data_IF_559413741912
#
_entry.id   IF_559413741912
#
_cell.length_a   1.000
_cell.length_b   1.000
_cell.length_c   1.000
_cell.angle_alpha   90.00
_cell.angle_beta   90.00
_cell.angle_gamma   90.00
#
_symmetry.space_group_name_H-M   'P 1'
#
loop_
_entity.id
_entity.type
_entity.pdbx_description
1 polymer ?
#
# COMPACT_ATOMS: atom_id res chain seq x y z
N UNK A 1 2.98 -20.53 10.68
CA UNK A 1 4.02 -19.36 10.48
C UNK A 1 3.73 -18.34 9.77
N UNK A 2 3.57 -16.78 10.21
CA UNK A 2 2.88 -15.87 9.55
C UNK A 2 4.27 -15.31 8.51
N UNK A 3 3.71 -15.58 7.30
CA UNK A 3 4.88 -15.05 6.61
C UNK A 3 4.91 -13.61 6.67
N UNK A 4 6.17 -13.01 6.79
CA UNK A 4 5.86 -11.65 7.24
C UNK A 4 5.51 -11.02 5.84
N UNK A 5 4.20 -9.72 6.39
CA UNK A 5 4.14 -9.07 4.98
C UNK A 5 5.60 -8.40 4.33
N UNK A 6 6.41 -8.45 3.50
CA UNK A 6 7.25 -7.85 3.21
C UNK A 6 6.95 -6.30 2.83
N UNK A 7 7.55 -5.37 3.15
CA UNK A 7 7.15 -3.53 2.80
C UNK A 7 8.38 -3.21 2.39
N UNK A 8 7.55 -2.39 1.32
CA UNK A 8 9.38 -1.83 0.26
C UNK A 8 9.02 0.14 0.85
N UNK A 9 10.04 0.21 1.55
CA UNK A 9 10.35 1.47 2.64
C UNK A 9 10.79 2.61 1.42
N UNK A 10 10.44 3.69 0.73
CA UNK A 10 10.46 4.09 0.07
C UNK A 10 10.83 5.76 0.56
N UNK A 11 12.00 6.50 0.98
CA UNK A 11 12.32 7.22 1.49
C UNK A 11 11.95 8.59 0.45
N UNK A 12 11.72 8.42 -1.10
CA UNK A 12 10.83 9.52 -1.60
C UNK A 12 9.42 9.62 -1.58
N UNK A 13 8.62 8.90 -0.91
CA UNK A 13 6.83 8.62 -0.43
C UNK A 13 7.09 9.85 0.72
N UNK A 14 6.19 10.44 -0.10
CA UNK A 14 5.67 11.46 0.97
C UNK A 14 4.67 11.60 0.78
N UNK A 15 4.07 10.68 0.94
CA UNK A 15 2.78 10.46 1.12
C UNK A 15 2.64 9.29 2.47
N UNK A 16 2.01 10.16 3.55
CA UNK A 16 1.63 9.28 4.94
C UNK A 16 0.48 8.23 4.51
N UNK A 17 -0.69 8.42 3.52
CA UNK A 17 -1.31 7.53 3.05
C UNK A 17 -1.18 6.63 2.23
N UNK A 18 0.25 6.36 1.58
CA UNK A 18 0.30 5.11 0.54
C UNK A 18 1.32 4.47 1.28
N UNK A 19 0.82 3.55 1.06
CA UNK A 19 2.43 2.32 1.26
C UNK A 19 2.33 1.25 0.41
N UNK A 20 3.16 0.60 0.14
CA UNK A 20 3.87 -0.87 -0.96
C UNK A 20 4.43 -1.81 -0.30
N UNK A 21 3.44 -2.88 -0.11
CA UNK A 21 4.04 -3.87 0.43
C UNK A 21 3.39 -5.21 -0.81
N UNK A 22 4.11 -6.29 -0.77
CA UNK A 22 4.25 -7.55 -0.67
C UNK A 22 3.17 -8.77 -0.26
N UNK A 23 2.17 -9.03 -1.01
CA UNK A 23 1.03 -9.58 -0.44
C UNK A 23 0.33 -10.75 -1.69
N UNK A 24 -0.47 -11.39 -0.88
CA UNK A 24 -1.13 -12.73 -1.55
C UNK A 24 -2.08 -11.97 -2.23
N UNK A 25 -2.29 -11.57 -3.91
CA UNK A 25 -3.35 -11.05 -4.86
C UNK A 25 -4.53 -11.80 -4.31
N UNK A 26 -4.23 -13.45 -4.93
CA UNK A 26 -5.23 -14.19 -4.90
C UNK A 26 -5.06 -15.80 -4.35
N UNK A 27 -5.62 -16.52 -5.00
CA UNK A 27 -4.87 -18.04 -4.00
C UNK A 27 -4.03 -19.05 -4.62
N UNK A 28 -3.11 -18.47 -6.33
CA UNK A 28 -1.97 -19.01 -6.21
C UNK A 28 -1.11 -17.20 -6.56
N UNK A 29 -1.33 -16.16 -6.45
CA UNK A 29 -0.46 -15.51 -6.93
C UNK A 29 -0.06 -14.50 -5.94
N UNK A 30 1.20 -13.81 -5.73
CA UNK A 30 1.75 -13.06 -4.99
C UNK A 30 2.25 -11.69 -5.80
N UNK A 31 2.03 -10.08 -5.34
CA UNK A 31 2.58 -9.31 -6.03
C UNK A 31 3.07 -8.26 -5.22
N UNK A 32 3.49 -7.09 -5.39
CA UNK A 32 3.45 -5.43 -4.86
C UNK A 32 2.44 -4.95 -4.91
N UNK A 33 1.79 -4.85 -4.07
CA UNK A 33 0.65 -3.80 -4.33
C UNK A 33 0.82 -2.36 -3.65
N UNK A 34 0.64 -1.08 -4.44
CA UNK A 34 0.34 0.41 -3.65
C UNK A 34 -0.88 0.24 -3.46
N UNK A 35 -1.16 0.43 -1.64
CA UNK A 35 -2.58 0.80 -1.04
C UNK A 35 -2.33 2.19 -0.98
N UNK A 36 -3.12 2.65 -1.27
CA UNK A 36 -3.54 4.13 -0.71
C UNK A 36 -5.16 4.12 0.35
N UNK A 37 -5.02 5.41 0.86
CA UNK A 37 -6.17 5.34 1.70
C UNK A 37 -6.59 6.74 1.97
N UNK A 38 -8.16 7.13 2.10
CA UNK A 38 -7.97 8.48 2.13
C UNK A 38 -8.90 8.45 3.78
N UNK A 39 -8.58 9.53 4.60
CA UNK A 39 -9.06 9.39 6.13
C UNK A 39 -10.27 11.12 5.89
N UNK A 40 -11.38 11.00 6.83
CA UNK A 40 -12.42 11.48 6.90
C UNK A 40 -11.34 13.26 7.50
N UNK A 41 -11.88 14.04 6.56
CA UNK A 41 -11.49 15.77 7.22
C UNK A 41 -12.55 16.17 8.06
N UNK A 42 -12.29 17.28 8.61
CA UNK A 42 -13.64 18.66 8.93
C UNK A 42 -14.70 18.26 8.22
N UNK A 43 -14.12 18.90 6.93
CA UNK A 43 -15.22 19.03 5.89
C UNK A 43 -15.96 17.87 5.58
N UNK A 44 -15.75 16.76 5.81
CA UNK A 44 -16.27 15.22 5.40
C UNK A 44 -17.50 15.22 6.26
N UNK A 45 -17.21 15.38 7.72
CA UNK A 45 -18.03 15.85 9.00
C UNK A 45 -18.83 16.32 8.67
N UNK A 46 -18.31 17.84 8.39
CA UNK A 46 -19.70 18.76 8.37
C UNK A 46 -21.22 18.38 7.19
N UNK A 47 -20.59 18.00 6.07
CA UNK A 47 -21.26 16.98 4.58
C UNK A 47 -21.92 15.92 5.11
N UNK A 48 -21.82 15.83 6.35
CA UNK A 48 -22.34 14.28 6.89
C UNK A 48 -21.77 12.89 6.17
N UNK A 49 -21.12 13.18 5.39
CA UNK A 49 -20.61 11.75 4.85
C UNK A 49 -20.08 10.84 5.98
N UNK A 50 -19.33 11.42 6.94
CA UNK A 50 -18.48 10.33 8.04
C UNK A 50 -18.79 10.89 9.29
N UNK A 51 -18.63 10.00 10.66
CA UNK A 51 -18.94 10.37 11.88
C UNK A 51 -17.76 11.01 12.85
N UNK A 52 -16.56 10.66 12.33
CA UNK A 52 -15.24 10.81 12.86
C UNK A 52 -13.91 11.28 12.13
N UNK A 53 -13.20 12.35 12.43
CA UNK A 53 -12.38 12.68 11.69
C UNK A 53 -11.26 11.69 11.86
N UNK A 54 -10.28 11.45 10.49
CA UNK A 54 -9.54 10.41 10.77
C UNK A 54 -9.87 9.02 10.28
N UNK A 55 -11.55 8.49 10.00
CA UNK A 55 -11.68 7.85 10.14
C UNK A 55 -11.88 7.20 8.56
N UNK A 56 -10.75 6.13 7.77
CA UNK A 56 -10.45 5.68 6.92
C UNK A 56 -12.33 5.79 5.63
N UNK A 57 -12.20 6.30 4.85
CA UNK A 57 -13.42 6.66 4.16
C UNK A 57 -13.03 6.21 2.86
N UNK A 58 -12.03 5.35 1.86
CA UNK A 58 -11.78 4.58 0.94
C UNK A 58 -10.29 4.14 0.83
N UNK A 59 -10.21 3.05 0.44
CA UNK A 59 -9.00 2.61 0.10
C UNK A 59 -8.80 1.92 -1.36
N UNK A 60 -7.76 2.47 -2.11
CA UNK A 60 -7.17 1.87 -3.11
C UNK A 60 -5.98 0.81 -3.65
N UNK A 61 -6.23 -0.18 -4.64
CA UNK A 61 -5.04 -1.46 -4.24
C UNK A 61 -4.33 -1.47 -5.73
N UNK A 62 -3.32 -1.00 -5.62
CA UNK A 62 -3.04 -1.04 -7.31
C UNK A 62 -1.76 -2.10 -7.54
N UNK A 63 -1.78 -3.05 -8.21
CA UNK A 63 -1.25 -4.02 -8.76
C UNK A 63 0.45 -3.41 -8.93
N UNK A 64 1.51 -3.24 -8.60
CA UNK A 64 2.53 -2.31 -9.17
C UNK A 64 3.87 -3.12 -9.37
N UNK A 65 4.82 -3.01 -10.51
CA UNK A 65 6.25 -3.55 -10.37
C UNK A 65 7.23 -2.95 -10.00
N UNK A 66 7.01 -1.71 -10.07
CA UNK A 66 8.04 -0.06 -9.96
C UNK A 66 7.81 0.29 -8.72
N UNK A 67 8.73 0.75 -7.69
CA UNK A 67 7.81 2.11 -6.54
C UNK A 67 7.87 3.06 -7.71
N UNK A 68 6.28 3.84 -7.47
CA UNK A 68 6.09 5.10 -8.24
C UNK A 68 6.94 6.15 -7.71
N UNK A 69 7.62 6.02 -6.58
CA UNK A 69 8.01 7.12 -6.00
C UNK A 69 9.66 7.38 -6.38
N UNK A 70 10.46 6.21 -6.11
CA UNK A 70 11.59 5.76 -6.55
C UNK A 70 12.16 5.35 -7.36
N UNK A 71 11.66 4.88 -8.69
CA UNK A 71 11.38 3.85 -9.60
C UNK A 71 12.18 2.95 -9.49
N UNK A 72 12.59 2.44 -8.27
CA UNK A 72 12.99 1.13 -7.94
C UNK A 72 12.23 -0.19 -8.31
N UNK A 73 12.97 -1.14 -9.35
CA UNK A 73 12.57 -2.46 -9.83
C UNK A 73 12.41 -3.00 -8.56
N UNK A 74 11.08 -3.59 -8.57
CA UNK A 74 10.41 -4.29 -7.38
C UNK A 74 10.26 -5.53 -7.63
N UNK A 75 10.40 -6.16 -9.12
CA UNK A 75 10.10 -7.63 -9.39
C UNK A 75 11.41 -8.31 -8.95
N UNK A 76 12.72 -7.78 -8.91
CA UNK A 76 13.81 -8.24 -8.94
C UNK A 76 14.12 -8.24 -6.75
N UNK A 77 13.21 -7.42 -6.07
CA UNK A 77 13.31 -7.57 -4.82
C UNK A 77 12.51 -9.49 -4.40
N UNK A 78 11.87 -9.76 -5.13
CA UNK A 78 11.54 -10.90 -5.15
C UNK A 78 12.33 -12.17 -4.95
N UNK A 79 13.06 -12.18 -5.76
CA UNK A 79 14.33 -13.22 -5.56
C UNK A 79 14.69 -13.59 -4.74
N UNK A 80 15.62 -12.15 -4.14
CA UNK A 80 15.94 -12.24 -2.99
C UNK A 80 15.64 -12.97 -1.75
N UNK A 81 14.75 -13.16 -1.80
CA UNK A 81 13.21 -13.68 -0.80
C UNK A 81 13.03 -15.07 -0.70
N UNK A 82 12.74 -15.58 -2.37
CA UNK A 82 12.55 -16.83 -2.91
C UNK A 82 13.78 -18.06 -2.86
N UNK A 83 14.79 -16.90 -2.30
CA UNK A 83 16.27 -18.05 -2.28
C UNK A 83 16.99 -18.03 -0.97
N UNK A 84 16.13 -17.77 0.13
CA UNK A 84 16.30 -18.32 1.59
C UNK A 84 15.14 -19.80 1.80
#
# INVERSE_FOLDING_TARGET
MIKEKLKHSCRQNQYEDAEIFYQKINRVEWGWVLSQWQSATEFDIEDGYEGEVGSQMCSHHLLIRYCPFCGEDLENKREVHDSL
#
